data_IF_636744085576
#
_entry.id   IF_636744085576
#
_cell.length_a   1.000
_cell.length_b   1.000
_cell.length_c   1.000
_cell.angle_alpha   90.00
_cell.angle_beta   90.00
_cell.angle_gamma   90.00
#
_symmetry.space_group_name_H-M   'P 1'
#
loop_
_entity.id
_entity.type
_entity.pdbx_description
1 polymer ?
#
# COMPACT_ATOMS: atom_id res chain seq x y z
N UNK A 1 21.84 -3.53 -6.06
CA UNK A 1 20.74 -3.07 -6.02
C UNK A 1 19.65 -3.95 -6.89
N UNK A 2 18.89 -4.80 -5.71
CA UNK A 2 18.39 -5.74 -6.31
C UNK A 2 16.88 -5.85 -5.78
N UNK A 3 15.81 -4.81 -5.87
CA UNK A 3 15.22 -4.82 -4.76
C UNK A 3 13.42 -4.46 -5.39
N UNK A 4 13.54 -4.21 -7.30
CA UNK A 4 12.86 -4.09 -7.91
C UNK A 4 11.63 -4.82 -8.90
N UNK A 5 12.37 -5.89 -8.35
CA UNK A 5 11.36 -7.24 -9.09
C UNK A 5 10.16 -8.16 -8.83
N UNK A 6 10.52 -8.09 -7.32
CA UNK A 6 9.42 -8.58 -6.65
C UNK A 6 7.85 -7.95 -6.48
N UNK A 7 8.25 -6.97 -6.55
CA UNK A 7 6.38 -6.27 -6.97
C UNK A 7 5.70 -5.96 -7.80
N UNK A 8 6.42 -6.18 -9.50
CA UNK A 8 5.52 -6.03 -9.72
C UNK A 8 4.01 -7.18 -10.16
N UNK A 9 4.24 -8.57 -10.18
CA UNK A 9 3.75 -9.71 -9.82
C UNK A 9 2.32 -9.34 -8.53
N UNK A 10 3.01 -8.39 -7.80
CA UNK A 10 2.22 -8.20 -6.52
C UNK A 10 0.81 -7.32 -6.49
N UNK A 11 0.71 -6.46 -7.78
CA UNK A 11 0.01 -5.61 -8.03
C UNK A 11 -2.11 -5.76 -7.62
N UNK A 12 -2.00 -6.92 -8.22
CA UNK A 12 -3.58 -7.40 -7.35
C UNK A 12 -3.55 -7.84 -6.03
N UNK A 13 -2.17 -8.23 -5.10
CA UNK A 13 -2.36 -8.88 -4.06
C UNK A 13 -2.18 -7.83 -2.67
N UNK A 14 -2.80 -8.20 -1.95
CA UNK A 14 -3.62 -6.70 -0.63
C UNK A 14 -4.92 -7.25 -0.62
N UNK A 15 -5.72 -6.38 0.46
CA UNK A 15 -7.08 -6.53 -0.19
C UNK A 15 -7.54 -5.07 -0.42
N UNK A 16 -8.82 -5.02 -0.79
CA UNK A 16 -9.45 -4.01 -1.34
C UNK A 16 -9.39 -3.02 0.09
N UNK A 17 -9.34 -1.52 -0.23
CA UNK A 17 -10.12 -0.65 1.13
C UNK A 17 -10.85 0.09 0.67
N UNK A 18 -11.99 -0.01 0.33
CA UNK A 18 -13.25 0.98 -0.22
C UNK A 18 -13.67 1.82 1.27
N UNK A 19 -13.38 1.69 2.04
CA UNK A 19 -13.38 2.55 3.46
C UNK A 19 -12.06 3.64 3.24
N UNK A 20 -10.87 3.99 2.77
CA UNK A 20 -10.11 4.07 2.24
C UNK A 20 -10.02 4.88 0.81
N UNK A 21 -10.76 4.17 -0.02
CA UNK A 21 -10.84 4.55 -1.43
C UNK A 21 -11.41 3.80 -2.07
N UNK A 22 -12.00 4.01 -3.04
CA UNK A 22 -12.70 2.60 -4.30
C UNK A 22 -11.94 2.06 -4.68
N UNK A 23 -10.98 2.34 -5.16
CA UNK A 23 -9.57 1.40 -6.17
C UNK A 23 -8.44 1.53 -5.11
N UNK A 24 -8.30 2.01 -3.94
CA UNK A 24 -7.16 1.69 -2.73
C UNK A 24 -7.22 0.17 -2.10
N UNK A 25 -5.72 -0.26 -2.44
CA UNK A 25 -4.99 -1.57 -1.96
C UNK A 25 -4.04 -1.24 -0.55
N UNK A 26 -4.19 -2.01 0.29
CA UNK A 26 -3.55 -2.03 1.11
C UNK A 26 -3.07 -3.17 1.81
N UNK A 27 -1.51 -3.95 1.12
CA UNK A 27 -0.87 -4.88 1.53
C UNK A 27 0.19 -4.47 3.02
N UNK A 28 0.25 -5.19 3.80
CA UNK A 28 1.26 -5.31 4.81
C UNK A 28 2.27 -6.35 4.11
N UNK A 29 3.74 -5.14 4.45
CA UNK A 29 4.98 -5.82 4.78
C UNK A 29 5.68 -5.23 6.33
N UNK A 30 5.70 -6.15 6.45
CA UNK A 30 6.08 -6.14 8.27
C UNK A 30 4.87 -5.29 9.24
N UNK A 31 5.90 -4.23 9.40
CA UNK A 31 4.81 -3.65 10.25
C UNK A 31 4.89 -2.26 9.14
N UNK A 32 4.50 -2.37 8.30
CA UNK A 32 4.27 -1.59 7.20
C UNK A 32 3.34 -1.52 6.23
N UNK A 33 2.11 -0.68 6.47
CA UNK A 33 0.84 -0.87 5.94
C UNK A 33 1.33 0.35 4.30
N UNK A 34 0.98 -0.35 2.90
CA UNK A 34 1.50 0.11 2.07
C UNK A 34 0.03 0.66 1.21
N UNK A 35 -0.52 1.62 0.99
CA UNK A 35 -1.38 2.25 0.43
C UNK A 35 -1.36 2.80 -1.04
N UNK A 36 -1.70 1.89 -1.91
CA UNK A 36 -1.66 2.05 -3.55
C UNK A 36 -3.29 1.86 -4.29
N UNK A 37 -3.11 2.62 -5.80
CA UNK A 37 -4.17 2.13 -6.79
C UNK A 37 -3.25 1.98 -7.73
N UNK A 38 -4.28 0.82 -8.44
CA UNK A 38 -3.65 0.42 -9.94
C UNK A 38 -4.33 1.69 -10.96
N UNK A 39 -3.27 2.28 -11.40
CA UNK A 39 -3.51 3.10 -12.78
C UNK A 39 -3.19 2.37 -13.97
N UNK A 40 -3.52 2.79 -15.49
CA UNK A 40 -3.67 1.91 -16.31
C UNK A 40 -2.17 1.04 -16.29
N UNK A 41 -0.74 1.86 -16.23
CA UNK A 41 0.15 1.41 -16.70
C UNK A 41 1.37 1.26 -15.39
N UNK A 42 0.58 2.10 -14.50
CA UNK A 42 1.60 2.30 -13.16
C UNK A 42 0.98 1.93 -12.00
N UNK A 43 1.53 1.57 -10.56
CA UNK A 43 1.18 1.71 -9.54
C UNK A 43 1.45 3.00 -8.72
N UNK A 44 0.39 3.34 -8.41
CA UNK A 44 0.57 4.89 -7.40
C UNK A 44 0.65 4.29 -5.95
N UNK A 45 1.61 5.12 -5.54
CA UNK A 45 1.28 4.67 -3.65
C UNK A 45 1.11 6.10 -3.65
N UNK A 46 0.43 5.76 -2.24
CA UNK A 46 -0.66 7.15 -1.75
C UNK A 46 0.15 6.96 -0.37
N UNK A 47 0.51 6.17 0.20
CA UNK A 47 0.94 6.16 1.28
C UNK A 47 1.32 5.54 1.75
N UNK A 48 2.60 5.29 2.75
CA UNK A 48 2.96 4.47 3.67
C UNK A 48 3.14 4.69 4.87
N UNK A 49 2.41 3.82 5.64
CA UNK A 49 2.09 3.66 7.66
C UNK A 49 2.78 2.83 7.72
N UNK A 50 3.53 2.82 9.10
CA UNK A 50 3.94 2.14 10.22
C UNK A 50 2.44 1.74 11.03
N UNK A 51 2.63 0.38 10.94
CA UNK A 51 1.46 0.28 11.68
C UNK A 51 1.06 0.00 13.44
N UNK A 52 2.53 -0.39 13.63
CA UNK A 52 2.75 0.05 15.16
C UNK A 52 2.97 1.51 15.59
N UNK A 53 3.09 2.24 14.53
CA UNK A 53 2.66 4.07 15.16
C UNK A 53 1.28 4.11 15.31
N UNK A 54 1.12 4.83 16.54
CA UNK A 54 -0.14 5.31 17.06
C UNK A 54 -0.45 6.65 15.94
N UNK A 55 -1.51 6.46 15.10
CA UNK A 55 -1.92 7.52 14.04
C UNK A 55 -2.98 8.29 15.17
N UNK A 56 -3.21 7.85 16.19
CA UNK A 56 -4.41 8.63 17.24
C UNK A 56 -3.59 9.81 17.65
N UNK A 57 -2.30 10.22 17.50
CA UNK A 57 -0.92 10.43 18.14
C UNK A 57 -0.75 11.92 17.67
N UNK A 58 -0.81 11.36 15.65
CA UNK A 58 -0.39 12.42 15.07
C UNK A 58 -1.51 13.46 14.91
N UNK A 59 -1.46 15.13 15.31
CA UNK A 59 -2.04 16.01 15.05
C UNK A 59 -2.74 15.96 16.66
#
# INVERSE_FOLDING_TARGET
MEAGSKYCHFSESGPRRPDVGADTRAPSVGNYLILYRLAKERIEIVCIVHGARDISTLF
#
